data_IF_110824663624
#
_entry.id   IF_110824663624
#
_cell.length_a   1.000
_cell.length_b   1.000
_cell.length_c   1.000
_cell.angle_alpha   90.00
_cell.angle_beta   90.00
_cell.angle_gamma   90.00
#
_symmetry.space_group_name_H-M   'P 1'
#
loop_
_entity.id
_entity.type
_entity.pdbx_description
1 polymer ?
#
# COMPACT_ATOMS: atom_id res chain seq x y z
N UNK A 1 -85.44 -120.64 88.48
CA UNK A 1 -84.54 -120.33 90.23
C UNK A 1 -86.34 -119.72 90.81
N UNK A 2 -86.99 -119.67 91.18
CA UNK A 2 -88.25 -118.77 91.77
C UNK A 2 -89.20 -118.64 90.20
N UNK A 3 -90.30 -119.34 90.22
CA UNK A 3 -91.35 -119.86 90.84
C UNK A 3 -91.83 -121.59 91.29
N UNK A 4 -91.57 -121.64 92.73
CA UNK A 4 -92.20 -123.08 92.73
C UNK A 4 -92.98 -123.24 93.97
N UNK A 5 -94.09 -122.16 93.84
CA UNK A 5 -94.45 -121.59 94.50
C UNK A 5 -96.23 -121.72 94.48
N UNK A 6 -97.01 -122.79 93.86
CA UNK A 6 -98.40 -122.25 93.99
C UNK A 6 -98.78 -124.17 93.62
N UNK A 7 -98.23 -124.95 94.50
CA UNK A 7 -98.81 -126.32 95.01
C UNK A 7 -99.56 -125.92 96.40
N UNK A 8 -100.62 -125.74 96.25
CA UNK A 8 -101.48 -126.05 97.24
C UNK A 8 -102.91 -125.22 97.45
N UNK A 9 -104.33 -126.20 97.76
CA UNK A 9 -105.95 -126.27 97.44
C UNK A 9 -105.60 -126.14 96.02
N UNK A 10 -106.84 -127.61 95.43
CA UNK A 10 -107.79 -128.42 95.78
C UNK A 10 -107.32 -129.77 95.46
N UNK A 11 -106.25 -130.85 96.14
CA UNK A 11 -106.51 -132.25 96.24
C UNK A 11 -107.29 -132.65 97.59
N UNK A 12 -108.38 -132.70 97.45
CA UNK A 12 -109.38 -133.80 98.86
C UNK A 12 -110.98 -133.27 99.10
N UNK A 13 -111.48 -133.85 98.02
CA UNK A 13 -112.86 -134.43 98.56
C UNK A 13 -113.10 -135.79 97.68
N UNK A 14 -112.83 -136.33 98.24
CA UNK A 14 -113.96 -137.86 98.84
C UNK A 14 -115.01 -138.33 97.32
N UNK A 15 -114.78 -139.61 97.02
CA UNK A 15 -114.78 -140.67 97.92
C UNK A 15 -115.88 -140.81 98.44
N UNK A 16 -116.89 -140.96 97.51
CA UNK A 16 -118.30 -141.30 98.59
C UNK A 16 -119.47 -141.55 97.04
N UNK A 17 -119.80 -143.12 96.68
CA UNK A 17 -119.83 -144.43 97.45
C UNK A 17 -121.07 -144.47 97.86
N UNK A 18 -122.07 -144.31 96.93
CA UNK A 18 -122.96 -145.09 96.74
C UNK A 18 -124.03 -145.43 95.62
N UNK A 19 -124.01 -146.73 95.45
CA UNK A 19 -125.56 -147.52 94.38
C UNK A 19 -126.46 -146.71 94.51
N UNK A 20 -127.09 -146.72 93.43
CA UNK A 20 -128.57 -146.76 93.38
C UNK A 20 -128.78 -146.95 91.63
N UNK A 21 -129.65 -148.41 91.12
CA UNK A 21 -130.51 -148.60 90.21
C UNK A 21 -130.78 -147.88 89.50
N UNK A 22 -130.55 -146.86 88.22
CA UNK A 22 -131.79 -146.69 87.50
C UNK A 22 -130.98 -146.77 85.68
N UNK A 23 -131.62 -147.65 84.89
CA UNK A 23 -131.67 -147.77 83.56
C UNK A 23 -130.88 -147.52 82.89
N UNK A 24 -130.33 -148.22 81.57
CA UNK A 24 -129.23 -148.11 81.16
C UNK A 24 -129.25 -146.79 79.80
N UNK A 25 -130.49 -146.17 79.60
CA UNK A 25 -130.52 -145.61 78.44
C UNK A 25 -129.77 -143.69 79.04
N UNK A 26 -130.12 -143.27 79.48
CA UNK A 26 -129.44 -142.04 79.96
C UNK A 26 -128.08 -141.65 79.75
N UNK A 27 -127.38 -142.54 79.94
CA UNK A 27 -125.82 -142.56 79.98
C UNK A 27 -125.32 -142.24 78.46
N UNK A 28 -125.53 -142.96 77.36
CA UNK A 28 -125.70 -142.42 76.56
C UNK A 28 -125.85 -141.13 75.99
N UNK A 29 -126.89 -140.46 75.52
CA UNK A 29 -127.20 -139.25 75.34
C UNK A 29 -126.25 -137.83 76.34
N UNK A 30 -126.11 -138.14 77.34
CA UNK A 30 -125.20 -137.14 77.82
C UNK A 30 -123.40 -137.68 77.39
N UNK A 31 -122.74 -138.62 76.89
CA UNK A 31 -121.73 -138.62 76.27
C UNK A 31 -121.86 -138.27 74.77
N UNK A 32 -122.96 -138.58 74.08
CA UNK A 32 -123.10 -138.00 72.47
C UNK A 32 -123.20 -136.56 72.79
N UNK A 33 -123.92 -135.64 73.42
CA UNK A 33 -123.70 -134.25 73.80
C UNK A 33 -122.16 -133.39 73.79
N UNK A 34 -121.60 -134.39 74.65
CA UNK A 34 -120.10 -134.08 75.50
C UNK A 34 -119.27 -134.80 74.23
N UNK A 35 -119.54 -135.52 73.10
CA UNK A 35 -119.02 -135.29 72.00
C UNK A 35 -118.92 -134.40 71.06
N UNK A 36 -120.23 -134.10 70.87
CA UNK A 36 -120.46 -132.82 69.99
C UNK A 36 -119.72 -131.83 70.46
N UNK A 37 -120.25 -131.36 72.00
CA UNK A 37 -119.14 -130.16 72.45
C UNK A 37 -117.82 -130.47 71.94
N UNK A 38 -117.15 -131.22 72.35
CA UNK A 38 -115.83 -131.43 72.35
C UNK A 38 -115.44 -131.27 70.72
N UNK A 39 -116.00 -131.92 69.81
CA UNK A 39 -115.71 -131.74 68.28
C UNK A 39 -116.24 -130.14 67.93
N UNK A 40 -117.11 -129.51 68.06
CA UNK A 40 -117.12 -128.22 68.25
C UNK A 40 -115.53 -127.51 68.80
N UNK A 41 -115.15 -127.90 70.03
CA UNK A 41 -113.91 -127.12 70.25
C UNK A 41 -112.90 -127.42 69.65
N UNK A 42 -112.90 -128.94 69.24
CA UNK A 42 -111.78 -129.38 68.42
C UNK A 42 -111.60 -128.83 66.83
N UNK A 43 -112.92 -128.56 66.35
CA UNK A 43 -113.23 -128.11 64.95
C UNK A 43 -113.14 -126.28 65.35
N UNK A 44 -113.08 -125.84 66.56
CA UNK A 44 -112.52 -124.19 66.85
C UNK A 44 -111.00 -124.03 67.40
N UNK A 45 -110.76 -125.34 67.76
CA UNK A 45 -109.39 -125.26 68.14
C UNK A 45 -108.68 -125.30 66.49
N UNK A 46 -109.16 -126.20 65.73
CA UNK A 46 -108.56 -126.35 64.39
C UNK A 46 -108.65 -124.75 63.49
N UNK A 47 -109.76 -124.62 63.55
CA UNK A 47 -109.70 -123.31 62.53
C UNK A 47 -109.24 -122.10 63.09
N UNK A 48 -108.76 -122.36 64.40
CA UNK A 48 -107.99 -121.08 65.33
C UNK A 48 -106.40 -121.39 64.95
N UNK A 49 -106.28 -122.46 64.90
CA UNK A 49 -105.01 -123.50 64.46
C UNK A 49 -104.52 -122.76 63.23
N UNK A 50 -105.76 -122.67 62.16
CA UNK A 50 -105.19 -122.41 60.62
C UNK A 50 -105.12 -120.83 60.31
N UNK A 51 -106.01 -120.26 61.63
CA UNK A 51 -106.10 -118.52 61.07
C UNK A 51 -104.25 -118.45 61.40
N UNK A 52 -104.02 -119.03 63.04
CA UNK A 52 -102.66 -118.82 63.22
C UNK A 52 -100.85 -118.71 62.39
N UNK A 53 -101.28 -120.44 61.29
CA UNK A 53 -101.00 -120.57 60.23
C UNK A 53 -100.89 -119.43 59.44
N UNK A 54 -102.39 -118.80 59.19
CA UNK A 54 -102.24 -118.11 57.67
C UNK A 54 -101.55 -117.01 57.97
N UNK A 55 -101.78 -116.83 60.00
CA UNK A 55 -101.31 -115.07 60.51
C UNK A 55 -99.90 -115.44 60.22
N UNK A 56 -98.95 -116.63 60.56
CA UNK A 56 -97.59 -116.81 60.32
C UNK A 56 -97.11 -116.64 59.20
N UNK A 57 -97.84 -117.20 58.11
CA UNK A 57 -97.71 -117.30 56.53
C UNK A 57 -97.85 -115.74 56.35
N UNK A 58 -98.50 -114.96 56.17
CA UNK A 58 -98.54 -113.44 56.40
C UNK A 58 -97.25 -112.91 56.88
N UNK A 59 -97.15 -113.55 58.53
CA UNK A 59 -95.53 -112.48 59.32
C UNK A 59 -94.72 -112.61 57.92
N UNK A 60 -94.23 -114.57 57.58
CA UNK A 60 -92.84 -114.69 56.83
C UNK A 60 -92.74 -114.53 55.58
N UNK A 61 -94.54 -113.72 54.58
CA UNK A 61 -94.26 -112.63 53.50
C UNK A 61 -93.72 -111.78 53.92
N UNK A 62 -94.30 -110.85 55.03
CA UNK A 62 -93.64 -109.34 55.22
C UNK A 62 -92.49 -109.06 55.65
N UNK A 63 -91.86 -110.42 56.13
CA UNK A 63 -90.36 -110.41 56.81
C UNK A 63 -89.98 -110.74 55.03
N UNK A 64 -89.92 -111.60 54.82
CA UNK A 64 -89.26 -111.53 53.31
C UNK A 64 -89.00 -110.44 52.18
N UNK A 65 -90.39 -109.46 52.55
CA UNK A 65 -90.66 -108.24 51.30
C UNK A 65 -89.52 -107.57 52.14
N UNK A 66 -89.93 -106.80 53.40
CA UNK A 66 -88.64 -106.61 54.54
C UNK A 66 -87.12 -106.55 54.02
N UNK A 67 -87.17 -107.80 53.93
CA UNK A 67 -85.48 -108.67 53.59
C UNK A 67 -85.18 -108.14 52.34
N UNK A 68 -85.83 -108.19 51.18
CA UNK A 68 -85.72 -107.46 49.84
C UNK A 68 -85.65 -106.33 50.05
N UNK A 69 -86.38 -105.56 50.48
CA UNK A 69 -86.87 -103.71 50.47
C UNK A 69 -85.26 -103.43 51.61
N UNK A 70 -84.65 -104.51 52.05
CA UNK A 70 -83.64 -103.74 52.51
C UNK A 70 -82.33 -104.19 52.67
N UNK A 71 -81.95 -105.34 51.01
CA UNK A 71 -81.08 -105.81 50.67
C UNK A 71 -80.99 -105.02 49.41
N UNK A 72 -81.92 -104.04 48.58
CA UNK A 72 -82.11 -103.17 47.77
C UNK A 72 -81.50 -101.94 48.10
N UNK A 73 -81.93 -101.42 49.39
CA UNK A 73 -81.70 -100.32 49.92
C UNK A 73 -80.48 -100.19 50.43
N UNK A 74 -79.66 -101.61 51.03
CA UNK A 74 -78.32 -101.56 50.94
C UNK A 74 -77.59 -101.41 49.75
N UNK A 75 -78.03 -102.34 49.14
CA UNK A 75 -77.13 -102.48 47.28
C UNK A 75 -77.17 -100.42 47.13
N UNK A 76 -78.46 -100.11 47.09
CA UNK A 76 -78.09 -98.87 46.54
C UNK A 76 -76.79 -97.78 47.59
N UNK A 77 -77.24 -97.90 48.68
CA UNK A 77 -76.18 -97.30 49.23
C UNK A 77 -74.79 -97.91 48.85
N UNK A 78 -74.69 -98.72 48.85
CA UNK A 78 -73.18 -99.22 48.65
C UNK A 78 -72.77 -99.53 46.92
N UNK A 79 -74.29 -98.96 46.18
CA UNK A 79 -73.91 -98.13 44.46
C UNK A 79 -73.46 -97.15 44.90
N UNK A 80 -73.74 -96.06 45.48
CA UNK A 80 -73.76 -94.51 45.96
C UNK A 80 -72.39 -94.11 46.77
N UNK A 81 -72.13 -95.18 47.81
CA UNK A 81 -70.77 -94.94 48.35
C UNK A 81 -69.55 -95.17 47.37
N UNK A 82 -69.79 -96.07 46.09
CA UNK A 82 -68.73 -96.59 45.26
C UNK A 82 -68.83 -95.66 44.30
N UNK A 83 -69.81 -94.77 43.93
CA UNK A 83 -70.29 -93.73 42.98
C UNK A 83 -69.28 -92.06 43.49
N UNK A 84 -70.10 -92.00 45.00
CA UNK A 84 -69.09 -90.76 45.54
C UNK A 84 -67.36 -91.02 45.49
N UNK A 85 -67.21 -92.14 46.07
CA UNK A 85 -65.57 -92.86 45.95
C UNK A 85 -64.98 -92.31 44.71
N UNK A 86 -65.47 -92.59 43.44
CA UNK A 86 -65.16 -92.27 42.18
C UNK A 86 -65.03 -90.79 41.95
N UNK A 87 -66.07 -89.91 42.44
CA UNK A 87 -66.10 -88.07 42.62
C UNK A 87 -65.19 -87.81 43.26
N UNK A 88 -64.40 -88.57 44.50
CA UNK A 88 -63.85 -87.79 45.25
C UNK A 88 -62.38 -87.99 44.71
N UNK A 89 -62.03 -89.43 44.01
CA UNK A 89 -61.10 -89.58 43.68
C UNK A 89 -60.87 -88.55 42.11
N UNK A 90 -61.94 -88.19 41.35
CA UNK A 90 -61.87 -87.43 40.25
C UNK A 90 -61.42 -86.02 40.62
N UNK A 91 -61.81 -85.60 41.80
CA UNK A 91 -61.63 -84.24 41.94
C UNK A 91 -60.67 -84.43 43.03
N UNK A 92 -60.25 -85.04 43.65
CA UNK A 92 -58.90 -84.96 43.80
C UNK A 92 -57.93 -85.48 42.88
N UNK A 93 -57.64 -85.85 41.80
CA UNK A 93 -56.88 -86.04 40.92
C UNK A 93 -56.62 -84.43 40.08
N UNK A 94 -57.92 -83.77 39.69
CA UNK A 94 -58.09 -82.69 39.18
C UNK A 94 -57.24 -81.24 39.68
N UNK A 95 -57.29 -81.34 41.71
CA UNK A 95 -56.92 -80.87 42.53
C UNK A 95 -55.31 -81.12 42.18
N UNK A 96 -55.02 -81.98 42.22
CA UNK A 96 -53.64 -81.90 42.24
C UNK A 96 -53.03 -81.83 40.60
N UNK A 97 -53.67 -81.95 39.56
CA UNK A 97 -53.20 -81.07 38.33
C UNK A 97 -53.31 -79.62 38.38
N UNK A 98 -54.25 -78.93 39.34
CA UNK A 98 -54.33 -77.63 39.27
C UNK A 98 -53.00 -77.38 40.31
N UNK A 99 -52.70 -78.19 41.18
CA UNK A 99 -51.33 -77.79 41.85
C UNK A 99 -50.42 -77.52 41.21
N UNK A 100 -49.85 -78.83 40.08
CA UNK A 100 -48.80 -78.20 39.23
C UNK A 100 -49.07 -77.51 38.55
N UNK A 101 -50.25 -76.91 37.53
CA UNK A 101 -49.94 -75.98 36.77
C UNK A 101 -49.90 -74.68 37.67
N UNK A 102 -50.43 -74.32 38.57
CA UNK A 102 -49.49 -73.52 39.73
C UNK A 102 -48.38 -73.24 40.21
N UNK A 103 -47.48 -74.03 40.40
CA UNK A 103 -46.05 -74.67 40.51
C UNK A 103 -45.33 -74.05 38.89
N UNK A 104 -46.22 -74.86 37.99
CA UNK A 104 -45.58 -74.22 36.94
C UNK A 104 -45.48 -72.82 36.79
N UNK A 105 -46.50 -72.25 37.04
CA UNK A 105 -46.92 -71.12 36.65
C UNK A 105 -46.10 -69.88 37.50
N UNK A 106 -46.05 -70.65 38.98
CA UNK A 106 -45.06 -69.80 39.99
C UNK A 106 -43.59 -69.76 39.04
N UNK A 107 -43.36 -70.71 38.84
CA UNK A 107 -41.62 -71.15 38.39
C UNK A 107 -41.55 -69.60 37.21
N UNK A 108 -42.69 -70.54 36.11
CA UNK A 108 -42.93 -68.87 34.52
C UNK A 108 -42.95 -67.88 35.32
N UNK A 109 -43.22 -67.24 36.68
CA UNK A 109 -43.23 -65.61 37.20
C UNK A 109 -41.49 -65.77 37.70
N UNK A 110 -41.35 -66.24 38.24
CA UNK A 110 -39.86 -66.39 39.07
C UNK A 110 -39.04 -66.03 37.78
N UNK A 111 -38.85 -66.82 36.61
CA UNK A 111 -38.41 -66.97 35.51
C UNK A 111 -37.96 -65.69 34.97
N UNK A 112 -39.57 -64.96 34.38
CA UNK A 112 -39.57 -63.70 33.69
C UNK A 112 -39.36 -62.63 34.80
N UNK A 113 -39.37 -62.72 36.02
CA UNK A 113 -38.82 -61.85 36.91
C UNK A 113 -37.58 -61.85 36.89
N UNK A 114 -36.80 -62.38 36.85
CA UNK A 114 -35.28 -62.64 36.96
C UNK A 114 -34.99 -62.55 35.29
N UNK A 115 -35.51 -62.32 34.32
CA UNK A 115 -35.14 -61.90 33.08
C UNK A 115 -35.23 -60.26 33.17
N UNK A 116 -36.34 -60.42 33.34
CA UNK A 116 -36.26 -58.18 34.02
C UNK A 116 -35.69 -57.95 34.50
N UNK A 117 -34.92 -58.33 35.52
CA UNK A 117 -33.65 -57.99 36.56
C UNK A 117 -32.60 -57.91 35.29
N UNK A 118 -32.26 -58.77 35.31
CA UNK A 118 -30.93 -58.72 34.00
C UNK A 118 -30.87 -58.10 33.16
N UNK A 119 -32.48 -57.97 31.97
CA UNK A 119 -32.31 -56.92 31.21
C UNK A 119 -32.28 -55.41 32.12
N UNK A 120 -32.85 -55.17 33.03
CA UNK A 120 -32.77 -54.10 33.41
C UNK A 120 -31.33 -53.23 33.95
N UNK A 121 -30.53 -54.45 34.85
CA UNK A 121 -29.65 -54.46 34.58
C UNK A 121 -27.80 -54.09 33.35
N UNK A 122 -28.74 -54.68 32.51
CA UNK A 122 -27.89 -54.65 31.24
C UNK A 122 -28.36 -53.03 30.61
N UNK A 123 -29.53 -52.79 30.53
CA UNK A 123 -29.94 -51.30 29.81
C UNK A 123 -29.20 -50.16 30.97
N UNK A 124 -29.12 -50.50 32.46
CA UNK A 124 -28.38 -49.85 32.91
C UNK A 124 -26.83 -49.48 32.73
N UNK A 125 -26.14 -50.80 32.99
CA UNK A 125 -24.92 -50.46 32.24
C UNK A 125 -24.70 -49.84 30.94
N UNK A 126 -25.37 -50.15 30.11
CA UNK A 126 -25.59 -49.04 28.27
C UNK A 126 -25.73 -47.74 28.42
N UNK A 127 -26.91 -47.30 30.12
CA UNK A 127 -26.54 -45.98 29.90
C UNK A 127 -25.79 -44.94 30.82
N UNK A 128 -24.79 -46.01 31.78
CA UNK A 128 -23.75 -45.50 31.98
C UNK A 128 -22.13 -45.94 31.34
N UNK A 129 -22.16 -46.68 30.42
CA UNK A 129 -21.63 -46.40 29.51
C UNK A 129 -21.66 -45.27 27.99
N UNK A 130 -22.95 -45.15 27.61
CA UNK A 130 -23.43 -44.23 26.90
C UNK A 130 -22.93 -42.38 27.78
N UNK A 131 -23.43 -42.61 28.88
CA UNK A 131 -23.18 -41.18 29.63
C UNK A 131 -21.35 -41.31 29.51
N UNK A 132 -20.51 -42.17 30.21
CA UNK A 132 -19.25 -42.09 29.63
C UNK A 132 -18.80 -41.67 28.50
N UNK A 133 -19.46 -42.30 27.74
CA UNK A 133 -18.76 -41.91 26.09
C UNK A 133 -19.45 -40.12 25.90
N UNK A 134 -20.61 -40.20 25.97
CA UNK A 134 -20.69 -38.65 25.92
C UNK A 134 -19.93 -37.39 26.97
N UNK A 135 -19.67 -37.78 28.10
CA UNK A 135 -18.66 -37.17 28.83
C UNK A 135 -17.86 -36.59 28.07
N UNK A 136 -16.85 -37.86 27.64
CA UNK A 136 -15.59 -38.04 26.71
C UNK A 136 -15.62 -37.43 25.90
N UNK A 137 -16.76 -37.21 24.82
CA UNK A 137 -16.66 -36.65 23.37
C UNK A 137 -16.84 -35.52 23.95
N UNK A 138 -17.76 -34.57 25.03
CA UNK A 138 -17.84 -33.03 25.56
C UNK A 138 -16.50 -32.90 26.11
N UNK A 139 -15.76 -33.31 26.48
CA UNK A 139 -14.59 -32.91 27.07
C UNK A 139 -13.14 -32.71 26.14
N UNK A 140 -13.84 -33.96 24.61
CA UNK A 140 -12.45 -33.46 23.47
C UNK A 140 -13.17 -32.30 22.89
N UNK A 141 -14.72 -32.06 22.77
CA UNK A 141 -14.63 -30.68 21.94
C UNK A 141 -14.68 -29.64 22.61
N UNK A 142 -14.64 -29.62 24.20
CA UNK A 142 -14.08 -28.22 25.08
C UNK A 142 -12.73 -27.89 24.97
N UNK A 143 -11.54 -29.50 24.72
CA UNK A 143 -10.45 -29.18 24.40
C UNK A 143 -10.10 -28.49 22.63
N UNK A 144 -10.91 -28.86 22.02
CA UNK A 144 -10.62 -28.60 20.61
C UNK A 144 -11.33 -27.23 20.17
N UNK A 145 -12.44 -26.52 21.03
CA UNK A 145 -13.20 -25.66 21.11
C UNK A 145 -11.47 -23.87 21.70
N UNK A 146 -11.10 -24.79 22.64
CA UNK A 146 -9.75 -23.92 23.35
C UNK A 146 -8.89 -23.72 22.32
N UNK A 147 -8.65 -25.07 22.16
CA UNK A 147 -7.96 -24.78 20.51
C UNK A 147 -7.49 -24.02 19.33
N UNK A 148 -8.75 -24.10 19.24
CA UNK A 148 -9.64 -23.00 18.00
C UNK A 148 -8.99 -21.75 18.46
N UNK A 149 -9.82 -21.32 19.80
CA UNK A 149 -9.96 -20.24 20.04
C UNK A 149 -8.35 -19.56 20.16
N UNK A 150 -7.17 -20.85 20.18
CA UNK A 150 -6.12 -20.15 20.78
C UNK A 150 -5.54 -19.87 19.16
N UNK A 151 -5.91 -20.58 18.25
CA UNK A 151 -5.49 -20.64 17.08
C UNK A 151 -5.77 -19.34 16.24
N UNK A 152 -6.83 -18.98 16.48
CA UNK A 152 -7.83 -17.70 16.13
C UNK A 152 -6.98 -16.25 16.46
N UNK A 153 -6.59 -16.15 17.78
CA UNK A 153 -5.77 -15.07 18.41
C UNK A 153 -4.51 -15.37 17.83
N UNK A 154 -3.71 -16.23 17.66
CA UNK A 154 -2.52 -16.22 16.66
C UNK A 154 -2.74 -16.14 14.97
N UNK A 155 -3.41 -16.10 14.51
CA UNK A 155 -4.06 -16.02 12.99
C UNK A 155 -3.86 -14.08 13.28
N UNK A 156 -4.76 -13.61 14.16
CA UNK A 156 -5.02 -12.27 14.38
C UNK A 156 -3.87 -11.43 14.52
N UNK A 157 -2.92 -12.18 15.41
CA UNK A 157 -1.53 -11.73 15.84
C UNK A 157 -0.21 -11.78 14.26
N UNK A 158 -0.45 -13.00 13.62
CA UNK A 158 0.31 -12.55 12.24
C UNK A 158 -0.51 -12.02 11.50
N UNK A 159 -1.57 -12.21 11.53
CA UNK A 159 -2.39 -10.22 10.26
C UNK A 159 -1.57 -8.97 10.48
N UNK A 160 -1.54 -8.54 11.91
CA UNK A 160 -1.21 -7.37 12.20
C UNK A 160 0.08 -7.24 12.24
N UNK A 161 1.15 -8.50 12.28
CA UNK A 161 2.57 -8.18 12.14
C UNK A 161 2.76 -8.36 10.76
N UNK A 162 1.86 -8.93 9.57
CA UNK A 162 2.19 -8.64 8.13
C UNK A 162 1.35 -7.47 7.60
N UNK A 163 0.57 -6.74 8.36
CA UNK A 163 0.62 -5.47 8.13
C UNK A 163 1.42 -4.90 8.77
N UNK A 164 2.16 -4.60 9.75
CA UNK A 164 2.83 -3.11 10.12
C UNK A 164 4.46 -3.98 8.81
N UNK A 165 5.00 -5.02 8.82
CA UNK A 165 5.91 -5.30 7.78
C UNK A 165 5.33 -4.87 6.42
N UNK A 166 4.31 -4.85 6.24
CA UNK A 166 3.55 -3.86 4.57
C UNK A 166 3.86 -2.80 5.12
N UNK A 167 3.88 -1.96 5.73
CA UNK A 167 3.39 -0.59 6.33
C UNK A 167 4.90 0.24 6.23
N UNK A 168 6.07 -0.49 6.55
CA UNK A 168 7.34 -0.74 6.78
C UNK A 168 8.16 -0.39 5.68
N UNK A 169 7.42 -1.69 4.35
CA UNK A 169 8.38 -2.01 2.88
C UNK A 169 7.70 -0.98 2.40
N UNK A 170 6.24 0.27 2.54
CA UNK A 170 5.66 0.88 1.98
C UNK A 170 7.15 2.37 1.95
N UNK A 171 6.96 2.82 3.11
CA UNK A 171 8.08 3.59 3.92
C UNK A 171 9.36 3.58 3.40
N UNK A 172 9.83 2.13 3.25
CA UNK A 172 11.37 1.93 2.47
C UNK A 172 11.22 2.16 1.31
N UNK A 173 10.31 2.14 0.47
CA UNK A 173 10.24 2.37 -0.85
C UNK A 173 10.39 3.71 -1.39
N UNK A 174 9.32 4.85 -0.02
CA UNK A 174 8.94 6.06 -0.62
C UNK A 174 10.71 6.49 -0.19
N UNK A 175 11.05 6.50 1.19
CA UNK A 175 12.45 6.54 1.72
C UNK A 175 13.46 5.98 -0.46
N UNK A 176 13.40 5.30 -0.21
CA UNK A 176 14.09 5.09 -1.73
C UNK A 176 13.70 6.11 -3.01
N UNK A 177 12.59 6.76 -2.81
CA UNK A 177 12.33 7.63 -4.06
C UNK A 177 12.76 8.25 -4.36
N UNK A 178 12.66 9.48 -2.48
CA UNK A 178 13.06 10.44 -2.10
C UNK A 178 14.94 10.36 -2.56
N UNK A 179 15.67 9.57 -2.24
CA UNK A 179 17.32 9.95 -2.41
C UNK A 179 17.58 9.59 -4.02
N UNK A 180 16.71 8.68 -4.63
CA UNK A 180 17.04 8.41 -5.96
C UNK A 180 16.58 9.96 -6.53
N UNK A 181 15.56 10.72 -5.66
CA UNK A 181 15.28 12.06 -6.57
C UNK A 181 16.54 12.91 -6.01
N UNK A 182 16.51 13.13 -4.79
CA UNK A 182 17.94 14.15 -4.36
C UNK A 182 19.14 13.27 -4.92
N UNK A 183 19.37 12.25 -5.21
CA UNK A 183 20.66 11.98 -6.26
C UNK A 183 20.81 12.34 -7.36
N UNK A 184 19.38 12.53 -8.33
CA UNK A 184 19.01 13.46 -10.06
C UNK A 184 19.44 14.14 -9.53
N UNK A 185 18.88 15.26 -8.27
CA UNK A 185 19.11 16.83 -8.61
C UNK A 185 20.05 16.85 -8.32
N UNK A 186 21.12 16.51 -6.88
CA UNK A 186 22.23 16.81 -7.09
C UNK A 186 23.56 16.36 -8.26
N UNK A 187 23.20 15.64 -9.35
CA UNK A 187 23.68 14.99 -10.49
C UNK A 187 23.39 16.35 -11.72
N UNK A 188 22.05 16.82 -11.90
CA UNK A 188 21.50 18.22 -12.56
C UNK A 188 22.58 19.24 -12.34
N UNK A 189 22.37 19.15 -11.26
CA UNK A 189 23.50 20.54 -10.43
C UNK A 189 24.44 20.74 -10.52
N UNK A 190 25.19 19.58 -10.18
CA UNK A 190 26.71 19.10 -10.58
C UNK A 190 27.06 19.25 -12.15
N UNK A 191 25.78 18.96 -12.94
CA UNK A 191 26.25 18.79 -14.52
C UNK A 191 25.94 20.40 -15.11
N UNK A 192 24.79 21.42 -14.23
CA UNK A 192 25.08 23.23 -14.87
C UNK A 192 26.18 23.68 -13.99
N UNK A 193 26.48 23.27 -13.08
CA UNK A 193 28.13 23.69 -12.34
C UNK A 193 28.77 23.72 -13.63
N UNK A 194 29.22 21.99 -14.18
CA UNK A 194 30.36 22.14 -15.04
C UNK A 194 29.89 22.76 -16.22
N UNK A 195 28.76 22.78 -16.95
CA UNK A 195 28.14 24.04 -17.57
C UNK A 195 28.87 24.81 -17.98
N UNK A 196 28.67 25.80 -16.59
CA UNK A 196 28.89 27.36 -16.34
C UNK A 196 30.28 27.31 -16.38
N UNK A 197 31.20 26.64 -15.57
CA UNK A 197 32.35 26.61 -15.86
C UNK A 197 33.50 26.26 -16.99
N UNK A 198 32.67 25.49 -17.83
CA UNK A 198 32.85 25.18 -19.41
C UNK A 198 32.85 26.45 -19.88
N UNK A 199 31.82 26.97 -20.03
CA UNK A 199 31.36 27.83 -20.24
C UNK A 199 32.65 29.45 -20.29
N UNK A 200 33.15 29.51 -18.82
CA UNK A 200 33.44 30.60 -18.50
C UNK A 200 35.31 30.28 -19.02
N UNK A 201 35.49 29.33 -18.85
CA UNK A 201 36.46 28.56 -20.08
C UNK A 201 36.78 28.90 -20.74
N UNK A 202 35.60 28.42 -21.91
CA UNK A 202 36.20 29.26 -23.37
C UNK A 202 35.93 30.75 -23.34
N UNK A 203 35.16 31.20 -22.50
CA UNK A 203 34.79 32.82 -22.91
C UNK A 203 36.85 33.47 -22.35
N UNK A 204 37.04 32.72 -21.40
CA UNK A 204 38.49 33.26 -20.92
C UNK A 204 39.76 32.80 -21.95
N UNK A 205 39.71 31.51 -22.77
CA UNK A 205 40.45 30.88 -23.94
C UNK A 205 39.86 32.03 -25.01
N UNK A 206 38.88 32.76 -25.27
CA UNK A 206 38.50 33.34 -26.65
C UNK A 206 39.72 34.53 -26.41
N UNK A 207 39.13 34.79 -25.14
CA UNK A 207 40.42 36.55 -24.96
C UNK A 207 41.51 36.35 -24.50
N UNK A 208 42.29 34.70 -24.57
CA UNK A 208 43.56 34.73 -24.75
C UNK A 208 43.79 34.96 -25.66
N UNK A 209 42.89 33.88 -26.97
CA UNK A 209 43.53 34.44 -28.07
C UNK A 209 43.52 35.50 -28.85
N UNK A 210 42.29 36.39 -28.68
CA UNK A 210 42.43 37.82 -28.82
C UNK A 210 43.15 38.66 -28.37
N UNK A 211 43.93 38.54 -27.21
CA UNK A 211 44.97 38.94 -26.74
C UNK A 211 46.45 38.67 -27.09
N UNK A 212 46.38 37.31 -27.44
CA UNK A 212 47.39 36.87 -28.44
C UNK A 212 48.27 37.38 -30.02
N UNK A 213 46.43 37.67 -30.59
CA UNK A 213 46.38 38.24 -32.29
C UNK A 213 46.84 39.48 -31.66
N UNK A 214 46.39 40.04 -30.96
CA UNK A 214 47.04 41.86 -30.41
C UNK A 214 48.24 41.68 -30.16
N UNK A 215 48.64 40.73 -29.87
CA UNK A 215 50.47 40.86 -29.66
C UNK A 215 51.20 40.68 -30.61
N UNK A 216 51.08 39.59 -31.43
CA UNK A 216 51.55 39.55 -32.76
C UNK A 216 50.79 40.37 -33.43
N UNK A 217 50.73 41.19 -33.63
CA UNK A 217 49.91 42.64 -34.25
C UNK A 217 51.11 43.99 -33.91
N UNK A 218 50.99 43.81 -32.74
CA UNK A 218 52.08 44.87 -31.69
C UNK A 218 53.48 44.59 -32.10
N UNK A 219 53.71 43.96 -32.37
CA UNK A 219 55.08 43.08 -32.79
C UNK A 219 55.35 43.24 -34.15
N UNK A 220 54.46 42.91 -35.00
CA UNK A 220 54.63 42.93 -36.59
C UNK A 220 55.17 44.72 -36.35
N UNK A 221 54.01 45.52 -35.97
CA UNK A 221 54.72 46.82 -36.06
C UNK A 221 55.88 47.08 -35.37
N UNK A 222 56.02 46.69 -34.32
CA UNK A 222 57.78 47.17 -33.61
C UNK A 222 58.65 46.72 -34.81
N UNK A 223 58.64 45.63 -35.73
CA UNK A 223 59.57 44.84 -36.30
C UNK A 223 59.18 46.18 -37.63
N UNK A 224 58.46 46.59 -38.02
CA UNK A 224 58.39 47.52 -39.20
C UNK A 224 58.83 48.72 -38.62
N UNK A 225 58.43 49.33 -37.36
CA UNK A 225 59.23 50.72 -36.86
C UNK A 225 60.77 50.12 -36.72
N UNK A 226 61.00 49.52 -36.32
CA UNK A 226 62.47 48.68 -36.36
C UNK A 226 63.50 48.82 -38.06
N UNK A 227 62.90 47.87 -38.64
CA UNK A 227 63.01 48.92 -40.04
C UNK A 227 63.16 49.67 -40.89
N UNK A 228 62.63 50.32 -40.36
CA UNK A 228 62.17 52.22 -40.64
C UNK A 228 63.30 52.99 -40.14
N UNK A 229 63.99 52.76 -38.79
CA UNK A 229 64.56 53.06 -37.46
C UNK A 229 66.15 53.06 -38.66
N UNK A 230 66.37 51.79 -39.38
CA UNK A 230 67.82 51.27 -39.78
C UNK A 230 67.62 52.16 -41.02
N UNK A 231 66.56 51.98 -41.64
CA UNK A 231 66.35 52.59 -43.24
C UNK A 231 67.17 53.98 -42.84
N UNK A 232 66.60 54.76 -42.34
CA UNK A 232 66.66 56.49 -41.67
C UNK A 232 67.85 56.45 -41.06
N UNK A 233 68.41 55.55 -40.44
CA UNK A 233 70.18 55.39 -39.80
C UNK A 233 70.82 55.42 -40.88
N UNK A 234 70.55 54.22 -42.03
CA UNK A 234 71.45 54.41 -43.08
C UNK A 234 71.38 55.82 -43.96
N UNK A 235 70.18 56.11 -44.15
CA UNK A 235 70.19 57.22 -45.30
C UNK A 235 70.77 58.66 -44.71
N UNK A 236 70.67 58.86 -42.86
CA UNK A 236 71.31 59.52 -42.30
C UNK A 236 73.05 59.50 -42.42
N UNK A 237 73.82 58.05 -42.20
CA UNK A 237 74.77 57.99 -43.02
C UNK A 237 75.05 58.54 -43.89
N UNK A 238 74.40 58.07 -44.86
CA UNK A 238 74.71 58.21 -47.08
C UNK A 238 74.74 59.68 -46.61
N UNK A 239 73.62 60.70 -45.86
CA UNK A 239 73.76 62.09 -46.05
C UNK A 239 74.71 63.02 -45.66
N UNK A 240 75.44 62.19 -44.09
CA UNK A 240 75.99 62.69 -43.74
C UNK A 240 77.61 62.36 -44.11
N UNK A 241 77.52 60.95 -44.83
CA UNK A 241 79.10 61.42 -45.85
C UNK A 241 78.88 62.05 -47.18
N UNK A 242 78.04 62.31 -47.76
CA UNK A 242 77.87 63.14 -48.32
C UNK A 242 78.54 64.30 -48.46
N UNK A 243 77.73 64.94 -47.16
CA UNK A 243 78.07 66.53 -46.39
C UNK A 243 79.28 66.62 -46.21
N UNK A 244 80.42 65.40 -45.63
CA UNK A 244 81.66 65.20 -45.27
C UNK A 244 82.42 65.32 -46.57
N UNK A 245 81.91 64.80 -47.63
CA UNK A 245 82.78 64.73 -49.13
C UNK A 245 82.47 66.31 -49.37
N UNK A 246 81.59 66.84 -49.29
CA UNK A 246 81.09 68.04 -49.68
C UNK A 246 81.58 68.90 -48.85
N UNK A 247 81.74 68.86 -47.80
CA UNK A 247 82.99 69.61 -46.69
C UNK A 247 84.45 69.99 -46.99
N UNK A 248 85.03 68.45 -47.04
CA UNK A 248 86.62 68.36 -48.28
C UNK A 248 86.79 69.04 -49.07
N UNK A 249 85.57 68.70 -49.82
CA UNK A 249 85.37 69.36 -51.45
C UNK A 249 85.53 71.09 -50.99
N UNK A 250 84.69 71.93 -50.47
CA UNK A 250 84.63 73.01 -50.15
C UNK A 250 85.92 73.43 -49.43
N UNK A 251 86.61 72.83 -48.57
CA UNK A 251 87.74 73.42 -47.52
C UNK A 251 89.13 73.25 -48.61
N UNK A 252 89.05 72.00 -50.00
CA UNK A 252 89.94 72.66 -50.98
C UNK A 252 89.65 73.57 -51.82
N UNK A 253 88.53 73.81 -51.91
CA UNK A 253 88.43 75.36 -52.93
C UNK A 253 88.53 76.08 -52.07
N UNK A 254 88.07 76.77 -50.64
CA UNK A 254 88.87 77.74 -49.81
C UNK A 254 90.35 77.56 -49.73
N UNK A 255 91.12 76.44 -49.78
CA UNK A 255 92.53 76.48 -49.83
C UNK A 255 92.79 76.79 -51.37
N UNK A 256 92.10 76.65 -52.45
CA UNK A 256 92.82 77.22 -53.84
C UNK A 256 92.58 78.74 -53.75
N UNK A 257 91.27 79.17 -53.24
CA UNK A 257 90.81 81.03 -53.16
C UNK A 257 91.71 81.32 -52.12
N UNK A 258 92.23 80.54 -50.81
CA UNK A 258 93.23 81.38 -50.10
C UNK A 258 94.35 81.77 -51.03
N UNK A 259 95.25 80.60 -51.59
CA UNK A 259 96.06 80.23 -52.72
C UNK A 259 95.89 81.80 -53.88
N UNK A 260 94.67 81.81 -54.30
CA UNK A 260 94.80 82.58 -55.30
C UNK A 260 94.71 83.85 -54.91
N UNK A 261 93.97 84.34 -53.50
CA UNK A 261 94.53 85.65 -52.88
C UNK A 261 95.62 86.06 -52.50
N UNK A 262 96.41 84.43 -52.42
CA UNK A 262 97.73 85.33 -51.98
C UNK A 262 98.13 85.86 -53.71
N UNK A 263 98.03 84.68 -54.79
CA UNK A 263 98.72 84.90 -55.72
C UNK A 263 97.94 86.64 -56.12
N UNK A 264 96.68 87.25 -56.09
CA UNK A 264 96.54 88.47 -56.26
C UNK A 264 97.07 89.26 -55.63
N UNK A 265 97.02 89.06 -54.41
CA UNK A 265 98.29 89.78 -53.17
C UNK A 265 99.39 90.20 -53.84
N UNK A 266 100.15 89.37 -53.93
CA UNK A 266 101.31 89.05 -54.71
C UNK A 266 100.96 89.91 -56.40
N UNK A 267 100.44 89.97 -57.21
CA UNK A 267 99.88 90.50 -58.47
C UNK A 267 99.79 92.33 -58.15
N UNK A 268 98.79 92.48 -57.00
CA UNK A 268 98.53 93.91 -56.11
C UNK A 268 100.19 94.39 -55.93
N UNK A 269 100.57 93.70 -54.72
CA UNK A 269 102.23 94.28 -54.21
C UNK A 269 103.35 94.48 -55.47
N UNK A 270 102.72 93.53 -56.99
CA UNK A 270 103.69 94.12 -58.02
C UNK A 270 103.08 95.60 -58.59
N UNK A 271 101.96 95.18 -58.66
CA UNK A 271 101.25 97.17 -59.47
C UNK A 271 101.36 98.39 -57.96
N UNK A 272 101.49 97.73 -57.58
CA UNK A 272 102.31 99.08 -56.21
C UNK A 272 103.04 100.41 -56.67
N UNK A 273 103.85 99.73 -57.42
CA UNK A 273 104.78 101.43 -57.70
C UNK A 273 104.35 101.71 -59.57
N UNK A 274 103.19 102.16 -59.60
CA UNK A 274 102.75 103.28 -60.08
C UNK A 274 101.64 103.74 -59.62
N UNK A 275 100.81 104.75 -59.23
CA UNK A 275 99.72 105.76 -59.66
C UNK A 275 98.33 105.60 -59.37
N UNK A 276 98.42 106.41 -58.12
CA UNK A 276 96.72 106.72 -57.73
C UNK A 276 96.25 107.32 -58.75
N UNK A 277 95.07 108.38 -58.33
CA UNK A 277 93.77 107.69 -58.20
C UNK A 277 92.77 108.23 -59.40
N UNK A 278 91.48 107.71 -59.30
CA UNK A 278 90.23 108.16 -59.26
C UNK A 278 88.89 107.56 -59.12
N UNK A 279 88.36 108.55 -58.66
CA UNK A 279 86.26 107.82 -58.29
C UNK A 279 85.81 107.82 -59.46
N UNK A 280 84.70 106.98 -59.02
CA UNK A 280 83.44 107.51 -59.56
C UNK A 280 81.86 107.05 -58.63
N UNK A 281 81.57 107.43 -57.93
CA UNK A 281 80.44 107.69 -57.62
C UNK A 281 79.65 107.16 -58.82
N UNK A 282 78.37 106.67 -58.16
CA UNK A 282 77.62 105.97 -58.26
C UNK A 282 76.36 104.96 -57.37
N UNK A 283 76.05 105.39 -55.95
CA UNK A 283 75.75 104.27 -55.09
C UNK A 283 74.84 104.80 -54.55
N UNK A 284 74.06 105.52 -54.61
CA UNK A 284 72.99 106.85 -53.86
C UNK A 284 71.58 106.20 -54.51
N UNK A 285 71.64 106.29 -55.71
CA UNK A 285 69.76 105.77 -56.40
C UNK A 285 69.61 103.90 -56.88
N UNK A 286 70.82 103.34 -56.17
CA UNK A 286 70.87 101.91 -56.32
C UNK A 286 70.49 101.62 -54.94
N UNK A 287 70.69 102.01 -53.86
CA UNK A 287 70.28 101.87 -52.45
C UNK A 287 68.71 102.31 -52.06
N UNK A 288 67.60 103.41 -52.35
CA UNK A 288 66.65 103.47 -52.33
C UNK A 288 65.42 102.35 -53.01
N UNK A 289 65.83 102.38 -54.17
CA UNK A 289 65.02 100.54 -54.76
C UNK A 289 65.59 99.80 -54.79
N UNK A 290 66.39 99.03 -53.66
CA UNK A 290 66.30 97.55 -52.94
C UNK A 290 66.23 97.90 -51.47
N UNK A 291 65.83 98.83 -51.13
CA UNK A 291 64.71 99.26 -49.38
C UNK A 291 63.16 99.04 -49.87
N UNK A 292 62.52 99.25 -51.26
CA UNK A 292 61.55 99.13 -51.28
C UNK A 292 61.18 97.48 -51.83
N UNK A 293 62.21 96.76 -52.22
CA UNK A 293 62.05 95.50 -52.42
C UNK A 293 62.13 94.78 -51.35
N UNK A 294 63.22 95.08 -50.40
CA UNK A 294 63.17 94.44 -48.91
C UNK A 294 61.63 94.69 -48.20
N UNK A 295 61.49 95.79 -48.17
CA UNK A 295 59.67 96.17 -47.62
C UNK A 295 58.92 95.25 -47.94
N UNK A 296 58.95 95.61 -49.36
CA UNK A 296 57.87 94.39 -50.06
C UNK A 296 57.64 92.77 -49.66
N UNK A 297 59.29 92.12 -49.65
CA UNK A 297 59.37 90.75 -49.44
C UNK A 297 59.19 90.88 -47.62
N UNK A 298 59.36 91.67 -46.94
CA UNK A 298 58.94 91.27 -45.79
C UNK A 298 57.76 91.15 -45.68
N UNK A 299 57.06 92.23 -45.84
CA UNK A 299 55.23 92.46 -46.05
C UNK A 299 54.76 90.61 -46.21
N UNK A 300 55.39 90.69 -47.52
CA UNK A 300 54.58 89.16 -48.26
C UNK A 300 55.09 88.00 -47.72
N UNK A 301 56.47 87.80 -46.61
CA UNK A 301 56.69 86.75 -45.86
C UNK A 301 55.93 87.05 -44.31
N UNK A 302 55.59 88.08 -44.07
CA UNK A 302 54.55 88.37 -43.06
C UNK A 302 53.27 88.10 -43.20
N UNK A 303 52.71 87.59 -44.54
CA UNK A 303 51.07 87.47 -44.81
C UNK A 303 51.46 85.91 -44.79
N UNK A 304 52.57 85.50 -45.74
CA UNK A 304 52.55 84.14 -45.53
C UNK A 304 52.28 83.32 -44.65
N UNK A 305 53.22 83.88 -43.28
CA UNK A 305 53.86 83.41 -42.14
C UNK A 305 52.00 83.21 -41.21
N UNK A 306 50.92 84.56 -41.47
CA UNK A 306 49.88 84.55 -40.77
C UNK A 306 48.65 83.38 -41.27
N UNK A 307 48.69 83.25 -42.91
CA UNK A 307 48.38 82.39 -43.28
C UNK A 307 48.53 80.82 -43.07
N UNK A 308 49.20 80.67 -42.65
CA UNK A 308 49.92 79.24 -42.27
C UNK A 308 49.88 78.89 -41.07
N UNK A 309 50.04 80.43 -40.22
CA UNK A 309 49.29 79.87 -38.70
C UNK A 309 48.04 80.15 -38.64
N UNK A 310 46.99 80.63 -39.42
CA UNK A 310 45.86 80.54 -39.49
C UNK A 310 45.04 79.51 -39.74
N UNK A 311 45.70 78.56 -40.65
CA UNK A 311 45.41 77.14 -41.46
C UNK A 311 44.38 77.93 -42.52
N UNK A 312 44.71 78.84 -43.50
CA UNK A 312 44.13 79.64 -44.28
C UNK A 312 44.73 79.10 -45.45
N UNK A 313 45.16 78.02 -45.79
CA UNK A 313 45.92 77.73 -47.02
C UNK A 313 45.20 77.72 -48.17
N UNK A 314 44.19 77.18 -47.96
CA UNK A 314 43.16 76.35 -49.07
C UNK A 314 42.29 77.97 -49.52
N UNK A 315 41.84 79.23 -48.71
CA UNK A 315 41.78 80.64 -49.22
C UNK A 315 42.32 81.43 -49.64
N UNK A 316 43.71 80.96 -49.63
CA UNK A 316 44.61 82.35 -49.79
C UNK A 316 46.10 82.03 -50.66
N UNK A 317 46.17 81.01 -50.75
CA UNK A 317 47.31 80.62 -51.82
C UNK A 317 46.80 80.09 -53.37
N UNK A 318 45.84 80.47 -53.95
CA UNK A 318 45.68 80.69 -55.51
C UNK A 318 46.35 81.52 -56.22
N UNK A 319 46.76 81.28 -57.75
CA UNK A 319 47.29 81.96 -58.06
C UNK A 319 47.00 83.52 -57.85
N UNK A 320 46.00 84.49 -57.53
CA UNK A 320 45.32 85.40 -57.54
C UNK A 320 45.76 86.05 -56.42
N UNK A 321 45.96 85.11 -55.24
CA UNK A 321 46.96 85.66 -53.86
C UNK A 321 48.15 86.65 -53.95
N UNK A 322 48.56 86.41 -54.84
CA UNK A 322 50.23 87.24 -55.08
C UNK A 322 50.00 88.60 -55.62
N UNK A 323 48.82 88.65 -56.30
CA UNK A 323 48.39 90.24 -56.90
C UNK A 323 47.48 90.76 -55.30
N UNK A 324 47.23 89.85 -54.88
CA UNK A 324 46.16 90.26 -53.39
C UNK A 324 47.01 90.79 -52.71
N UNK A 325 48.03 90.37 -52.36
CA UNK A 325 48.98 90.94 -51.16
C UNK A 325 49.98 92.17 -51.46
N UNK A 326 49.80 92.16 -53.30
CA UNK A 326 50.40 93.54 -53.87
C UNK A 326 49.52 94.50 -53.30
N UNK A 327 48.62 94.31 -53.83
CA UNK A 327 47.05 95.29 -53.69
C UNK A 327 47.51 96.15 -52.48
N UNK A 328 47.35 94.70 -50.90
CA UNK A 328 46.87 94.89 -50.11
C UNK A 328 48.77 96.15 -49.30
N UNK A 329 49.66 95.78 -49.99
CA UNK A 329 50.73 96.22 -49.66
C UNK A 329 50.66 97.82 -50.57
N UNK A 330 50.52 98.21 -51.30
CA UNK A 330 50.11 99.42 -51.93
C UNK A 330 49.56 100.39 -51.14
N UNK A 331 47.75 99.19 -50.35
CA UNK A 331 46.88 99.72 -49.45
C UNK A 331 47.84 100.69 -48.37
N UNK A 332 48.42 99.58 -47.81
CA UNK A 332 48.99 99.83 -46.13
C UNK A 332 50.31 101.26 -46.48
N UNK A 333 51.17 101.42 -47.77
CA UNK A 333 51.89 102.29 -48.07
C UNK A 333 51.00 103.60 -48.40
N UNK A 334 49.77 103.80 -48.76
CA UNK A 334 48.52 104.72 -49.09
C UNK A 334 48.03 105.32 -47.85
N UNK A 335 47.79 104.14 -46.87
CA UNK A 335 47.09 104.20 -45.65
C UNK A 335 48.12 104.81 -44.38
N UNK A 336 49.58 104.85 -44.55
CA UNK A 336 50.76 105.19 -44.29
C UNK A 336 50.38 104.75 -42.57
N UNK A 337 50.28 103.28 -42.57
CA UNK A 337 50.16 102.48 -41.51
C UNK A 337 51.50 101.94 -41.07
N UNK A 338 52.20 101.92 -40.04
CA UNK A 338 53.31 102.17 -39.36
C UNK A 338 53.98 100.28 -39.41
N UNK A 339 54.97 99.73 -39.78
CA UNK A 339 55.11 98.10 -39.78
C UNK A 339 54.95 97.62 -38.72
N UNK A 340 55.14 98.00 -37.88
CA UNK A 340 54.74 97.69 -36.36
C UNK A 340 53.70 97.18 -36.18
N UNK A 341 52.47 97.62 -36.88
CA UNK A 341 51.24 97.42 -37.19
C UNK A 341 50.45 96.61 -38.31
N UNK A 342 51.26 95.93 -39.32
CA UNK A 342 51.03 95.31 -40.13
C UNK A 342 50.84 93.83 -40.25
N UNK A 343 51.60 93.49 -38.74
CA UNK A 343 50.39 91.94 -38.50
C UNK A 343 49.24 92.13 -38.07
N UNK A 344 48.92 92.99 -37.47
CA UNK A 344 47.67 92.61 -36.94
C UNK A 344 46.53 93.16 -37.82
N UNK A 345 46.80 94.04 -39.07
CA UNK A 345 46.34 95.16 -39.78
C UNK A 345 45.78 93.86 -40.66
N UNK A 346 46.98 92.92 -41.35
CA UNK A 346 46.90 91.73 -42.05
C UNK A 346 46.30 90.82 -41.38
N UNK A 347 46.43 90.32 -40.19
CA UNK A 347 45.39 89.16 -39.49
C UNK A 347 43.72 89.77 -39.65
N UNK A 348 43.57 90.92 -39.16
CA UNK A 348 42.15 91.28 -39.87
C UNK A 348 41.90 91.23 -41.08
N UNK A 349 42.47 91.50 -42.11
CA UNK A 349 42.31 91.54 -43.43
C UNK A 349 42.31 90.05 -44.32
N UNK A 350 43.13 89.27 -43.57
CA UNK A 350 43.06 87.82 -44.07
C UNK A 350 41.91 86.82 -43.51
N UNK A 351 41.62 86.89 -42.25
CA UNK A 351 40.22 86.64 -41.14
C UNK A 351 38.78 86.86 -42.12
N UNK A 352 38.64 88.45 -41.90
CA UNK A 352 37.79 88.53 -42.95
C UNK A 352 37.37 88.46 -44.49
N UNK A 353 38.90 87.79 -45.04
CA UNK A 353 38.63 87.29 -46.17
C UNK A 353 38.21 85.87 -46.19
N UNK A 354 38.86 85.07 -45.41
CA UNK A 354 38.54 83.43 -44.74
C UNK A 354 36.65 84.07 -45.47
N UNK A 355 36.22 84.48 -44.12
CA UNK A 355 34.44 84.54 -43.73
C UNK A 355 34.28 85.08 -45.10
N UNK A 356 34.40 85.49 -45.75
CA UNK A 356 33.81 86.20 -47.27
C UNK A 356 33.59 84.99 -48.32
N UNK A 357 34.77 84.01 -48.25
CA UNK A 357 35.35 82.84 -48.62
C UNK A 357 34.44 81.60 -49.01
N UNK A 358 34.04 81.64 -47.55
CA UNK A 358 33.52 80.19 -47.06
C UNK A 358 32.10 79.99 -47.48
N UNK A 359 32.13 78.70 -48.38
CA UNK A 359 30.56 78.54 -48.71
C UNK A 359 29.79 78.06 -48.22
N UNK A 360 28.40 78.59 -47.24
CA UNK A 360 27.71 78.22 -46.34
C UNK A 360 26.64 76.72 -47.16
N UNK A 361 27.45 76.07 -46.51
CA UNK A 361 25.78 74.62 -46.31
C UNK A 361 25.93 73.41 -45.75
N UNK A 362 24.53 73.36 -44.47
CA UNK A 362 24.68 72.62 -43.94
C UNK A 362 25.05 71.13 -43.22
N UNK A 363 24.75 70.37 -42.61
CA UNK A 363 25.20 69.08 -42.05
C UNK A 363 24.15 67.67 -42.82
N UNK A 364 24.69 66.85 -43.22
CA UNK A 364 23.14 65.95 -43.82
C UNK A 364 23.46 64.66 -43.01
N UNK A 365 22.31 63.99 -42.45
CA UNK A 365 21.63 62.99 -41.64
C UNK A 365 21.91 61.97 -42.82
N UNK A 366 22.52 60.95 -42.69
CA UNK A 366 22.04 59.71 -42.90
C UNK A 366 23.13 58.69 -43.19
N UNK A 367 23.05 57.39 -42.50
CA UNK A 367 23.04 55.82 -42.75
C UNK A 367 22.85 55.14 -41.58
N UNK A 368 21.61 54.51 -41.87
CA UNK A 368 20.87 53.45 -42.09
C UNK A 368 21.48 52.29 -41.93
N UNK A 369 21.48 51.43 -41.09
CA UNK A 369 21.22 49.65 -41.33
C UNK A 369 20.21 49.28 -39.85
N UNK A 370 19.48 48.45 -40.17
CA UNK A 370 18.04 47.72 -39.48
C UNK A 370 18.67 46.71 -38.57
N UNK A 371 17.52 45.96 -38.03
CA UNK A 371 17.58 44.70 -37.79
C UNK A 371 16.50 44.31 -36.67
N UNK A 372 15.86 43.14 -36.70
CA UNK A 372 14.18 42.66 -36.71
C UNK A 372 14.46 42.27 -34.97
N UNK A 373 13.21 42.61 -34.13
CA UNK A 373 12.26 41.31 -33.38
C UNK A 373 12.95 40.30 -32.29
N UNK A 374 12.09 40.52 -31.42
CA UNK A 374 11.28 40.12 -30.56
C UNK A 374 10.91 40.40 -29.67
N UNK A 375 9.69 40.28 -29.17
CA UNK A 375 9.12 41.16 -27.78
C UNK A 375 9.07 40.53 -26.77
N UNK A 376 8.67 40.94 -25.37
CA UNK A 376 7.03 40.35 -24.61
C UNK A 376 6.92 41.04 -23.57
N UNK A 377 5.46 41.22 -23.08
CA UNK A 377 5.02 42.45 -22.31
C UNK A 377 5.30 41.32 -21.30
N UNK A 378 6.10 42.26 -20.35
CA UNK A 378 5.99 42.29 -19.05
C UNK A 378 5.21 43.04 -18.08
N UNK A 379 3.62 42.55 -17.93
CA UNK A 379 2.97 44.16 -17.15
C UNK A 379 2.78 42.56 -15.66
N UNK A 380 2.44 43.30 -14.88
CA UNK A 380 2.04 43.57 -13.22
C UNK A 380 3.41 44.68 -12.66
N UNK A 381 2.29 45.50 -12.69
CA UNK A 381 3.09 46.73 -11.43
C UNK A 381 1.50 46.58 -10.29
N UNK A 382 2.66 47.01 -9.06
CA UNK A 382 1.79 47.25 -7.95
C UNK A 382 0.91 47.85 -7.40
N UNK A 383 -0.46 47.72 -7.08
CA UNK A 383 -0.92 48.46 -6.69
C UNK A 383 -2.54 48.56 -5.96
N UNK A 384 -2.89 48.32 -4.43
CA UNK A 384 -3.47 48.29 -3.80
C UNK A 384 -3.53 47.27 -2.24
N UNK A 385 -3.57 48.50 -1.41
CA UNK A 385 -4.32 48.67 -0.57
C UNK A 385 -5.50 49.58 -0.69
#
# INVERSE_FOLDING_TARGET
MELRMMKQKLWERSADGTISEAKPATRLFVLERQLSANEKELQQAAEYGMQLLQSNEELEATIAELQVEHENNVNELKAEIKNLQRHLATAQEERDTWKQKFIELDDSVSNYHREILENASQVNNQEEDLMQQLASVQSTLDDTEQQFAATVVENDRLRAQLSTARDELREVQEQLMINAKLGNDSQEALQDYRREMGDQLHAANAKVKWLQQLLDARDQVEDQLHQKINDLTMEVEASSNEFESKSILMQSMLQKCARLEKELSVFEQVMSNQLTPVYTTSHEAMLEAASFDRLQNYFNLTALGIVLEMHAEEYCLDTSSRKMFEIWFQQVLSTDIPFFQWYAWLSHRISNHMVMASPTSSPSKNRKFSTASFGKAITTVLFNK
#
